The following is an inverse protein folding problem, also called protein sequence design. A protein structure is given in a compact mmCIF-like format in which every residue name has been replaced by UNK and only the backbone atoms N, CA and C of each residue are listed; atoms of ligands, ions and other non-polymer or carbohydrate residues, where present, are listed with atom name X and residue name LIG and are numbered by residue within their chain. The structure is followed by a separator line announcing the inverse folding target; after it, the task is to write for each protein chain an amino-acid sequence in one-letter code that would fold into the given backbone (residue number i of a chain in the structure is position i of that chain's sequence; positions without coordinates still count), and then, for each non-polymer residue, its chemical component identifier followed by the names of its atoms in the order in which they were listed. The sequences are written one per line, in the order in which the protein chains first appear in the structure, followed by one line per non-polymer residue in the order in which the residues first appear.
data_IF_654018701470
#
_entry.id   IF_654018701470
#
_cell.length_a   1.000
_cell.length_b   1.000
_cell.length_c   1.000
_cell.angle_alpha   90.00
_cell.angle_beta   90.00
_cell.angle_gamma   90.00
#
_symmetry.space_group_name_H-M   'P 1'
#
loop_
_entity.id
_entity.type
_entity.pdbx_description
1 polymer ?
#
# COMPACT_ATOMS: atom_id res chain seq x y z
N UNK A 1 -22.99 -11.18 -1.30
CA UNK A 1 -22.42 -11.63 0.27
C UNK A 1 -21.92 -12.49 -0.44
N UNK A 2 -21.44 -13.58 -1.38
CA UNK A 2 -20.79 -14.27 -1.54
C UNK A 2 -18.83 -13.81 -1.44
N UNK A 3 -19.29 -12.38 -1.91
CA UNK A 3 -17.87 -11.76 -2.80
C UNK A 3 -17.00 -11.13 -1.54
N UNK A 4 -17.63 -11.05 -0.01
CA UNK A 4 -17.10 -10.22 1.06
C UNK A 4 -16.14 -11.88 1.68
N UNK A 5 -17.00 -13.13 1.60
CA UNK A 5 -16.22 -14.34 2.02
C UNK A 5 -15.08 -14.84 1.81
N UNK A 6 -14.68 -15.25 0.49
CA UNK A 6 -14.12 -14.94 -0.27
C UNK A 6 -12.54 -14.38 -0.35
N UNK A 7 -13.15 -12.50 -0.34
CA UNK A 7 -12.35 -11.99 0.02
C UNK A 7 -11.50 -12.24 1.15
N UNK A 8 -12.31 -11.77 2.80
CA UNK A 8 -11.97 -12.09 3.88
C UNK A 8 -10.96 -13.17 3.91
N UNK A 9 -11.69 -14.24 3.47
CA UNK A 9 -9.82 -15.53 3.62
C UNK A 9 -8.97 -15.29 2.94
N UNK A 10 -8.84 -14.41 1.64
CA UNK A 10 -7.71 -14.72 1.12
C UNK A 10 -6.64 -13.24 1.40
N UNK A 11 -7.49 -12.31 2.59
CA UNK A 11 -6.85 -11.42 2.98
C UNK A 11 -6.16 -11.49 4.83
N UNK A 12 -6.98 -12.61 4.79
CA UNK A 12 -6.54 -13.06 6.02
C UNK A 12 -7.43 -12.01 7.50
N UNK A 13 -8.82 -11.18 7.08
CA UNK A 13 -9.05 -10.67 7.63
C UNK A 13 -9.51 -11.20 9.28
N UNK A 14 -9.44 -10.58 10.09
CA UNK A 14 -9.55 -11.00 11.47
C UNK A 14 -11.37 -9.93 11.53
N UNK A 15 -12.18 -11.02 11.59
CA UNK A 15 -13.59 -10.28 11.67
C UNK A 15 -14.55 -11.31 11.39
N UNK A 16 -15.96 -11.51 11.70
CA UNK A 16 -17.14 -11.83 10.71
C UNK A 16 -17.70 -11.30 9.57
N UNK A 17 -18.16 -12.01 9.08
CA UNK A 17 -18.73 -11.48 7.60
C UNK A 17 -20.02 -10.62 8.21
N UNK A 18 -20.89 -10.81 8.77
CA UNK A 18 -22.04 -10.02 9.48
C UNK A 18 -20.93 -8.74 10.06
N UNK A 19 -20.37 -8.72 10.58
CA UNK A 19 -19.74 -7.50 10.98
C UNK A 19 -19.60 -6.10 10.47
N UNK A 20 -19.79 -5.17 10.73
CA UNK A 20 -19.82 -3.73 10.55
C UNK A 20 -18.17 -3.46 10.14
N UNK A 21 -17.59 -3.38 9.05
CA UNK A 21 -16.76 -2.48 8.66
C UNK A 21 -15.77 -1.83 9.44
N UNK A 22 -16.78 -0.92 10.05
CA UNK A 22 -16.39 0.13 11.08
C UNK A 22 -16.19 -0.05 12.58
N UNK A 23 -16.20 -1.78 13.02
CA UNK A 23 -16.12 -2.15 14.13
C UNK A 23 -14.48 -2.81 13.97
N UNK A 24 -14.10 -2.96 12.43
CA UNK A 24 -13.05 -3.54 12.13
C UNK A 24 -12.01 -2.43 12.34
N UNK A 25 -10.33 -3.45 12.83
CA UNK A 25 -9.79 -2.28 12.95
C UNK A 25 -9.06 -1.76 11.47
N UNK A 26 -8.06 -0.45 12.06
CA UNK A 26 -7.84 0.46 10.80
C UNK A 26 -7.24 -0.48 9.66
N UNK A 27 -6.55 -1.53 10.19
CA UNK A 27 -5.59 -2.42 9.45
C UNK A 27 -6.38 -3.57 8.53
N UNK A 28 -7.64 -4.23 9.27
CA UNK A 28 -8.88 -5.36 8.94
C UNK A 28 -9.83 -4.40 8.09
N UNK A 29 -9.69 -2.85 8.17
CA UNK A 29 -10.89 -2.19 7.21
C UNK A 29 -9.90 -1.78 5.94
N UNK A 30 -8.93 -1.67 5.60
CA UNK A 30 -7.72 -1.73 4.69
C UNK A 30 -7.58 -2.67 3.81
N UNK A 31 -7.47 -3.79 4.41
CA UNK A 31 -7.81 -5.24 3.78
C UNK A 31 -9.00 -5.82 3.45
N UNK A 32 -10.10 -4.80 3.76
CA UNK A 32 -11.37 -5.42 3.41
C UNK A 32 -11.25 -4.46 2.13
N UNK A 33 -10.87 -3.24 1.85
CA UNK A 33 -10.82 -2.22 1.08
C UNK A 33 -10.38 -2.91 -0.26
N UNK A 34 -8.56 -3.63 0.25
CA UNK A 34 -7.66 -4.14 -0.85
C UNK A 34 -8.95 -5.36 -1.79
N UNK A 35 -9.24 -6.15 -0.61
CA UNK A 35 -9.93 -7.08 -1.42
C UNK A 35 -11.52 -6.59 -2.54
N UNK A 36 -11.63 -5.48 -2.23
CA UNK A 36 -12.96 -5.35 -2.98
C UNK A 36 -12.51 -4.84 -4.22
N UNK A 37 -11.13 -4.01 -4.32
CA UNK A 37 -10.80 -4.00 -5.26
C UNK A 37 -10.00 -5.34 -6.81
N UNK A 38 -9.27 -5.94 -5.74
CA UNK A 38 -8.53 -7.06 -5.98
C UNK A 38 -9.60 -8.05 -7.13
N UNK A 39 -11.16 -8.16 -6.51
CA UNK A 39 -12.08 -8.83 -7.41
C UNK A 39 -12.47 -8.50 -8.66
N UNK A 40 -12.25 -7.18 -8.89
CA UNK A 40 -12.39 -6.71 -10.45
C UNK A 40 -10.68 -7.37 -11.42
N UNK A 41 -10.02 -7.97 -10.89
CA UNK A 41 -9.11 -7.95 -11.50
C UNK A 41 -7.84 -7.23 -12.24
N UNK A 42 -7.75 -6.02 -11.50
CA UNK A 42 -7.03 -4.81 -12.18
C UNK A 42 -5.33 -5.40 -12.05
N UNK A 43 -4.84 -4.52 -13.31
CA UNK A 43 -3.54 -5.26 -13.67
C UNK A 43 -2.38 -3.90 -13.07
N UNK A 44 -3.35 -3.24 -12.78
CA UNK A 44 -2.71 -1.83 -11.85
C UNK A 44 -3.24 -1.33 -10.77
N UNK A 45 -3.01 -1.56 -9.33
CA UNK A 45 -3.52 -0.94 -8.35
C UNK A 45 -2.74 -0.01 -7.86
N UNK A 46 -3.17 1.48 -7.44
CA UNK A 46 -2.85 3.13 -6.92
C UNK A 46 -3.11 2.79 -4.98
N UNK A 47 -2.44 2.81 -4.24
CA UNK A 47 -2.57 2.94 -3.22
C UNK A 47 -2.21 4.69 -2.74
N UNK A 48 -3.13 5.17 -2.05
CA UNK A 48 -2.56 6.38 -1.69
C UNK A 48 -3.14 6.54 -0.28
N UNK A 49 -1.89 6.87 0.38
CA UNK A 49 -1.43 6.82 2.20
C UNK A 49 -2.06 5.48 2.57
N UNK A 50 -1.19 4.22 2.15
CA UNK A 50 -1.90 2.89 2.21
C UNK A 50 -1.67 2.60 3.94
N UNK A 51 -0.83 3.36 4.63
CA UNK A 51 -0.80 3.00 5.94
C UNK A 51 -1.06 4.15 6.95
N UNK A 52 -1.70 5.23 6.33
CA UNK A 52 -1.77 6.51 7.41
C UNK A 52 -2.76 5.98 8.41
N UNK A 53 -2.72 6.46 9.42
CA UNK A 53 -3.86 6.73 10.63
C UNK A 53 -3.72 4.74 11.28
N UNK A 54 -3.07 3.75 10.76
CA UNK A 54 -2.72 2.67 11.12
C UNK A 54 -1.24 2.46 11.41
N UNK A 55 -1.48 1.35 13.17
CA UNK A 55 -0.92 0.99 13.88
C UNK A 55 0.08 0.12 13.23
N UNK A 56 1.73 0.30 13.77
CA UNK A 56 2.91 -0.32 13.08
C UNK A 56 2.81 -1.88 13.13
N UNK A 57 2.02 -2.65 13.52
CA UNK A 57 2.05 -3.99 13.38
C UNK A 57 0.92 -4.10 12.33
N UNK A 58 0.36 -3.22 12.10
CA UNK A 58 -1.13 -3.81 11.02
C UNK A 58 -0.42 -3.01 9.81
N UNK A 59 0.98 -1.98 9.77
CA UNK A 59 1.21 -1.78 8.39
C UNK A 59 1.79 -3.27 7.71
N UNK A 60 2.68 -3.87 8.97
CA UNK A 60 3.60 -5.03 8.21
C UNK A 60 2.53 -5.68 7.29
N UNK A 61 1.48 -6.28 7.94
CA UNK A 61 0.48 -6.87 7.31
C UNK A 61 0.28 -6.65 5.84
N UNK A 62 -0.15 -5.17 5.58
CA UNK A 62 -0.72 -3.93 4.58
C UNK A 62 0.43 -4.78 3.38
N UNK A 63 1.95 -4.60 4.07
CA UNK A 63 2.92 -4.38 3.29
C UNK A 63 3.17 -5.81 2.52
N UNK A 64 2.92 -6.89 3.47
CA UNK A 64 3.04 -8.45 2.85
C UNK A 64 1.90 -8.89 1.85
N UNK A 65 0.15 -7.96 1.72
CA UNK A 65 -0.29 -8.00 0.65
C UNK A 65 -0.26 -7.74 -0.19
N UNK A 66 0.40 -6.26 -0.65
CA UNK A 66 0.84 -5.52 -1.76
C UNK A 66 2.36 -6.54 -2.49
N UNK A 67 3.31 -7.05 -1.82
CA UNK A 67 3.73 -7.97 -2.11
C UNK A 67 3.39 -9.10 -2.74
N UNK A 68 2.64 -10.09 -2.12
CA UNK A 68 2.04 -10.84 -2.72
C UNK A 68 0.88 -10.91 -3.38
N UNK A 69 0.44 -9.18 -4.22
CA UNK A 69 -0.43 -8.85 -4.92
C UNK A 69 0.67 -8.91 -6.12
N UNK A 70 2.07 -8.35 -6.02
CA UNK A 70 2.66 -7.74 -7.01
C UNK A 70 3.57 -8.98 -8.06
N UNK A 71 3.95 -10.36 -6.35
CA UNK A 71 4.19 -11.45 -7.26
C UNK A 71 3.10 -12.30 -7.78
N UNK A 72 2.09 -11.89 -8.03
CA UNK A 72 0.66 -12.26 -8.42
C UNK A 72 0.81 -11.65 -9.97
N UNK A 73 1.59 -10.38 -10.18
CA UNK A 73 1.93 -10.02 -11.52
C UNK A 73 0.58 -8.62 -11.73
N UNK A 74 0.33 -7.80 -10.63
CA UNK A 74 -0.54 -6.55 -10.51
C UNK A 74 0.56 -6.07 -10.41
N UNK A 75 0.65 -4.70 -11.50
CA UNK A 75 1.65 -3.70 -10.81
C UNK A 75 1.05 -2.99 -9.75
N UNK A 76 1.71 -2.04 -8.74
CA UNK A 76 1.89 -1.57 -7.42
C UNK A 76 2.07 0.14 -7.97
N UNK A 77 1.26 1.05 -7.59
CA UNK A 77 1.89 2.19 -7.29
C UNK A 77 1.17 2.34 -6.06
N UNK A 78 2.73 2.98 -5.44
CA UNK A 78 2.03 3.76 -3.84
C UNK A 78 2.48 5.10 -3.59
N UNK A 79 1.86 5.74 -3.21
CA UNK A 79 1.65 7.25 -2.98
C UNK A 79 1.86 7.18 -1.35
N UNK A 80 2.96 7.87 -1.09
CA UNK A 80 2.94 8.36 -0.06
C UNK A 80 3.73 9.48 0.81
N UNK A 81 3.63 9.87 1.58
CA UNK A 81 4.35 10.76 2.41
C UNK A 81 5.53 9.88 3.34
N UNK A 82 5.43 9.03 4.01
CA UNK A 82 6.72 7.82 4.53
C UNK A 82 8.02 7.64 3.62
N UNK A 83 8.86 8.32 3.90
CA UNK A 83 10.12 7.84 3.12
C UNK A 83 10.42 6.48 3.16
N UNK A 84 10.06 6.23 4.39
CA UNK A 84 10.52 4.49 4.82
C UNK A 84 9.75 4.01 4.14
N UNK A 85 8.53 4.13 4.30
CA UNK A 85 7.39 2.96 3.28
C UNK A 85 7.92 3.26 1.91
N UNK A 86 7.82 4.05 1.38
CA UNK A 86 8.34 4.29 -0.03
C UNK A 86 9.98 3.80 -0.44
N UNK A 87 11.08 4.11 0.58
CA UNK A 87 12.10 3.31 0.24
C UNK A 87 11.80 1.74 0.33
N UNK A 88 11.37 1.33 1.42
CA UNK A 88 10.72 -0.52 1.90
C UNK A 88 10.16 -1.18 0.47
N UNK A 89 9.29 -0.38 -0.05
CA UNK A 89 8.17 -0.96 -0.82
C UNK A 89 8.62 -1.22 -2.05
N UNK A 90 9.39 -0.07 -2.42
CA UNK A 90 9.29 0.73 -4.51
C UNK A 90 10.43 -0.07 -4.95
N UNK A 91 10.64 -0.56 -5.99
CA UNK A 91 11.51 -0.94 -7.06
C UNK A 91 12.24 0.45 -7.55
N UNK A 92 11.29 1.43 -7.53
CA UNK A 92 11.54 2.92 -8.57
C UNK A 92 10.78 3.59 -7.92
N UNK A 93 11.08 4.94 -7.57
CA UNK A 93 10.77 5.79 -6.72
C UNK A 93 10.74 7.23 -7.58
N UNK A 94 9.43 7.70 -8.09
CA UNK A 94 9.11 9.18 -8.31
C UNK A 94 9.15 9.96 -7.27
N UNK A 95 9.98 10.87 -7.47
CA UNK A 95 9.99 12.11 -7.01
C UNK A 95 9.18 13.37 -7.01
N UNK A 96 7.93 14.00 -7.07
CA UNK A 96 7.22 15.02 -6.81
C UNK A 96 7.10 15.90 -5.64
N UNK A 97 7.41 17.59 -6.49
CA UNK A 97 7.78 18.63 -5.35
C UNK A 97 6.80 19.55 -5.80
N UNK A 98 5.69 20.19 -5.43
CA UNK A 98 4.98 21.22 -6.06
C UNK A 98 3.89 20.85 -7.08
N UNK A 99 3.73 19.83 -7.65
CA UNK A 99 3.18 19.65 -8.78
C UNK A 99 4.36 18.74 -10.12
N UNK A 100 5.27 19.32 -9.23
CA UNK A 100 6.07 18.77 -10.66
C UNK A 100 7.11 17.96 -10.59
N UNK A 101 7.60 16.97 -11.33
CA UNK A 101 8.43 16.06 -11.22
C UNK A 101 9.68 16.35 -11.08
N UNK A 102 10.31 15.92 -10.11
CA UNK A 102 11.90 16.44 -9.90
C UNK A 102 12.98 14.96 -10.23
N UNK A 103 12.46 14.25 -9.79
CA UNK A 103 13.11 12.85 -10.30
C UNK A 103 12.58 11.36 -10.61
N UNK A 104 13.16 10.55 -11.49
CA UNK A 104 12.93 9.22 -11.14
C UNK A 104 14.27 8.43 -10.83
N UNK A 105 14.21 7.80 -9.75
CA UNK A 105 15.36 6.82 -9.00
C UNK A 105 15.14 5.27 -8.74
N UNK A 106 15.79 4.61 -9.63
CA UNK A 106 15.95 3.17 -8.73
C UNK A 106 16.37 2.72 -7.57
N UNK A 107 15.54 2.25 -7.07
CA UNK A 107 15.80 2.05 -5.39
C UNK A 107 17.19 0.96 -5.38
N UNK A 108 18.35 1.29 -4.86
CA UNK A 108 19.14 0.48 -4.51
C UNK A 108 19.67 0.76 -2.87
N UNK A 109 20.36 -0.26 -2.14
CA UNK A 109 21.06 -0.46 -0.78
C UNK A 109 21.49 0.91 -0.42
N UNK A 110 22.08 1.86 -1.49
CA UNK A 110 23.12 3.03 -1.38
C UNK A 110 22.34 4.14 -1.45
N UNK A 111 20.73 4.41 -1.91
CA UNK A 111 20.03 5.30 -1.97
C UNK A 111 20.00 6.43 -0.46
N UNK A 112 20.21 7.76 -0.48
CA UNK A 112 20.77 8.34 0.52
C UNK A 112 18.99 9.50 0.30
N UNK A 113 18.76 8.94 1.84
CA UNK A 113 17.42 9.47 1.95
C UNK A 113 17.93 10.67 2.03
N UNK A 114 18.53 11.44 2.62
CA UNK A 114 18.68 12.76 2.54
C UNK A 114 18.59 13.44 1.10
N UNK A 115 18.98 12.67 0.46
CA UNK A 115 19.10 13.85 -0.63
C UNK A 115 17.15 13.27 -1.58
N UNK A 116 16.73 12.31 -1.55
CA UNK A 116 15.41 12.38 -1.69
C UNK A 116 14.54 13.10 -1.17
N UNK A 117 14.77 13.17 0.18
CA UNK A 117 13.68 14.39 0.77
C UNK A 117 14.39 15.82 0.20
N UNK A 118 15.67 16.11 0.46
CA UNK A 118 16.05 17.52 -0.18
C UNK A 118 14.91 17.90 -1.85
N UNK A 119 14.95 16.56 -2.45
CA UNK A 119 14.45 16.94 -3.70
C UNK A 119 12.94 16.92 -3.98
N UNK A 120 12.41 16.46 -2.64
CA UNK A 120 10.93 16.41 -2.47
C UNK A 120 10.38 17.93 -1.72
N UNK A 121 10.93 18.31 -0.96
CA UNK A 121 10.87 19.49 -0.57
C UNK A 121 11.13 21.01 -0.82
N UNK A 122 12.09 20.76 -2.08
CA UNK A 122 12.61 21.80 -2.86
C UNK A 122 11.59 22.23 -4.26
#
# INVERSE_FOLDING_TARGET
KNFSKKGIELMGVKGSVDQNANELSGGNQQKLLISKWISRKPKVLIFDEPTRGIDVGARHSIYQVMKQLSESGISIIVVSSDLEEVVGLSHRMLILSRGVQKNILTNSDNISRVEIMKQATN
#
